data_IF_595577729540
#
_entry.id   IF_595577729540
#
_cell.length_a   1.000
_cell.length_b   1.000
_cell.length_c   1.000
_cell.angle_alpha   90.00
_cell.angle_beta   90.00
_cell.angle_gamma   90.00
#
_symmetry.space_group_name_H-M   'P 1'
#
loop_
_entity.id
_entity.type
_entity.pdbx_description
1 polymer ?
#
# COMPACT_ATOMS: atom_id res chain seq x y z
N UNK A 1 8.39 17.10 -1.58
CA UNK A 1 7.68 17.54 -3.10
C UNK A 1 7.34 19.25 -2.22
N UNK A 2 7.78 20.19 -3.00
CA UNK A 2 7.08 21.48 -2.57
C UNK A 2 6.35 22.02 -3.49
N UNK A 3 5.01 22.34 -2.93
CA UNK A 3 4.10 23.10 -3.39
C UNK A 3 4.18 24.63 -3.20
N UNK A 4 3.67 25.49 -4.61
CA UNK A 4 3.75 26.94 -3.92
C UNK A 4 2.14 27.60 -4.06
N UNK A 5 1.66 28.24 -2.91
CA UNK A 5 0.60 28.59 -2.55
C UNK A 5 0.18 30.01 -3.96
N UNK A 6 0.68 30.37 -4.58
CA UNK A 6 0.61 31.54 -5.08
C UNK A 6 0.02 30.62 -6.77
N UNK A 7 0.38 29.45 -7.21
CA UNK A 7 -0.13 28.62 -8.08
C UNK A 7 -1.57 27.95 -7.29
N UNK A 8 -1.75 27.75 -6.23
CA UNK A 8 -3.15 27.47 -5.74
C UNK A 8 -4.12 28.50 -6.21
N UNK A 9 -4.04 29.67 -5.80
CA UNK A 9 -4.56 31.04 -5.41
C UNK A 9 -4.39 31.56 -7.32
N UNK A 10 -3.99 31.51 -7.86
CA UNK A 10 -3.80 31.69 -9.38
C UNK A 10 -5.23 30.85 -9.71
N UNK A 11 -5.16 29.23 -9.43
CA UNK A 11 -6.19 28.52 -10.31
C UNK A 11 -7.61 28.86 -9.79
N UNK A 12 -7.98 29.88 -9.16
CA UNK A 12 -8.64 30.50 -8.06
C UNK A 12 -9.67 28.92 -8.00
N UNK A 13 -9.41 28.38 -7.23
CA UNK A 13 -10.61 27.11 -6.80
C UNK A 13 -11.39 27.51 -5.67
N UNK A 14 -12.43 26.69 -5.68
CA UNK A 14 -13.86 27.13 -5.38
C UNK A 14 -13.96 26.00 -4.12
N UNK A 15 -12.75 24.62 -3.89
CA UNK A 15 -12.58 24.26 -2.99
C UNK A 15 -11.14 23.31 -3.54
N UNK A 16 -10.28 23.42 -1.96
CA UNK A 16 -8.87 22.70 -2.09
C UNK A 16 -9.02 21.26 -1.27
N UNK A 17 -8.80 20.27 -2.32
CA UNK A 17 -8.57 18.97 -1.59
C UNK A 17 -6.74 18.45 -1.23
N UNK A 18 -7.17 18.45 0.42
CA UNK A 18 -5.19 18.22 0.41
C UNK A 18 -5.68 16.73 1.57
N UNK A 19 -6.44 15.90 0.78
CA UNK A 19 -6.53 14.65 1.14
C UNK A 19 -5.66 13.82 1.65
N UNK A 20 -4.59 13.59 0.39
CA UNK A 20 -3.44 12.58 0.37
C UNK A 20 -2.19 13.12 0.82
N UNK A 21 -1.58 12.33 1.43
CA UNK A 21 0.31 12.38 1.52
C UNK A 21 0.77 13.39 1.93
N UNK A 22 0.22 14.35 2.42
CA UNK A 22 0.99 15.79 2.72
C UNK A 22 0.55 15.87 4.25
N UNK A 23 1.29 16.54 5.12
CA UNK A 23 0.99 16.68 6.64
C UNK A 23 0.86 18.45 6.40
N UNK A 24 -0.21 19.13 6.40
CA UNK A 24 -0.53 20.69 6.58
C UNK A 24 -0.21 21.14 7.65
N UNK A 25 0.70 21.65 7.68
CA UNK A 25 0.64 22.51 9.18
C UNK A 25 0.11 23.39 9.46
N UNK A 26 -0.38 24.10 10.06
CA UNK A 26 -1.32 25.23 11.04
C UNK A 26 -1.42 26.20 10.13
N UNK A 27 -0.15 27.25 10.04
CA UNK A 27 0.08 28.36 8.84
C UNK A 27 -0.14 27.86 7.50
N UNK A 28 0.42 26.92 6.92
CA UNK A 28 0.19 26.47 5.58
C UNK A 28 -1.18 26.26 5.48
N UNK A 29 -2.22 25.11 6.03
CA UNK A 29 -3.90 25.30 6.41
C UNK A 29 -4.24 26.63 6.15
N UNK A 30 -4.27 27.78 7.52
CA UNK A 30 -4.55 28.98 7.16
C UNK A 30 -4.22 29.60 5.67
N UNK A 31 -3.11 29.56 5.58
CA UNK A 31 -3.12 30.25 3.97
C UNK A 31 -4.15 29.46 3.12
N UNK A 32 -4.04 28.16 2.65
CA UNK A 32 -5.01 27.51 1.78
C UNK A 32 -6.37 27.96 2.22
N UNK A 33 -6.65 27.96 3.03
CA UNK A 33 -8.32 28.66 3.69
C UNK A 33 -8.73 29.96 3.33
N UNK A 34 -7.47 31.02 3.39
CA UNK A 34 -8.06 32.00 2.87
C UNK A 34 -8.01 32.21 1.41
N UNK A 35 -7.77 30.94 0.48
CA UNK A 35 -8.11 30.97 -0.65
C UNK A 35 -9.61 29.94 -0.95
N UNK A 36 -9.79 29.50 -0.19
CA UNK A 36 -10.89 28.49 -0.29
C UNK A 36 -10.94 27.64 0.53
N UNK A 37 -12.43 27.25 0.60
CA UNK A 37 -12.52 25.60 1.93
C UNK A 37 -11.59 24.53 1.38
N UNK A 38 -10.68 24.51 2.54
CA UNK A 38 -10.05 23.15 2.63
C UNK A 38 -10.48 22.23 3.02
N UNK A 39 -10.16 20.96 2.43
CA UNK A 39 -10.79 19.39 2.90
C UNK A 39 -9.56 18.64 2.94
N UNK A 40 -9.36 18.20 4.14
CA UNK A 40 -7.97 17.33 4.39
C UNK A 40 -8.53 16.20 5.38
N UNK A 41 -7.36 15.43 6.13
CA UNK A 41 -7.26 14.41 7.71
C UNK A 41 -8.37 15.08 8.23
N UNK A 42 -9.05 14.21 9.17
CA UNK A 42 -9.96 14.77 10.47
C UNK A 42 -9.01 14.31 11.38
N UNK A 43 -8.47 13.44 11.97
CA UNK A 43 -7.61 13.11 12.92
C UNK A 43 -6.22 13.18 13.02
N UNK A 44 -6.06 12.11 12.42
CA UNK A 44 -4.37 12.17 11.75
C UNK A 44 -3.99 11.78 10.07
N UNK A 45 -3.03 11.97 9.18
CA UNK A 45 -2.50 11.51 8.21
C UNK A 45 -2.62 10.25 8.65
N UNK A 46 -3.05 9.33 7.19
CA UNK A 46 -3.11 8.00 6.88
C UNK A 46 -4.29 7.41 7.67
N UNK A 47 -5.02 8.09 9.23
CA UNK A 47 -6.05 7.50 10.05
C UNK A 47 -6.95 6.72 9.56
N UNK A 48 -7.43 7.79 8.28
CA UNK A 48 -9.32 7.30 7.86
C UNK A 48 -8.99 6.08 6.93
N UNK A 49 -9.99 5.05 6.10
CA UNK A 49 -10.08 4.41 5.37
C UNK A 49 -9.96 5.40 3.72
N UNK A 50 -9.83 3.90 2.85
CA UNK A 50 -9.90 4.97 1.55
C UNK A 50 -11.01 5.32 1.35
N UNK A 51 -12.13 4.55 1.58
CA UNK A 51 -13.51 4.97 1.53
C UNK A 51 -14.32 6.19 2.60
N UNK A 52 -13.72 6.08 3.54
CA UNK A 52 -14.13 7.41 4.34
C UNK A 52 -13.77 8.73 3.54
N UNK A 53 -11.82 8.67 3.06
CA UNK A 53 -11.56 9.67 2.48
C UNK A 53 -11.97 9.63 1.21
N UNK A 54 -12.57 9.03 0.18
CA UNK A 54 -13.43 9.08 -0.77
C UNK A 54 -14.84 9.78 -0.29
N UNK A 55 -15.33 9.63 0.96
CA UNK A 55 -16.70 10.36 1.06
C UNK A 55 -16.32 11.69 1.19
N UNK A 56 -15.78 11.87 2.21
CA UNK A 56 -15.25 12.75 2.62
C UNK A 56 -14.97 13.91 1.36
N UNK A 57 -14.26 13.50 0.01
CA UNK A 57 -14.02 14.12 -1.02
C UNK A 57 -15.09 14.38 -1.22
N UNK A 58 -15.74 13.58 -1.70
CA UNK A 58 -17.58 13.06 -2.54
C UNK A 58 -18.33 14.54 -1.89
N UNK A 59 -18.40 14.36 -0.44
CA UNK A 59 -19.26 15.85 -0.01
C UNK A 59 -18.65 16.96 0.04
N UNK A 60 -17.86 17.23 -0.30
CA UNK A 60 -17.14 18.73 -0.87
C UNK A 60 -17.21 18.92 -2.19
N UNK A 61 -17.74 17.91 -2.47
CA UNK A 61 -17.80 18.05 -4.39
C UNK A 61 -19.17 17.90 -4.53
N UNK A 62 -20.03 17.46 -3.43
CA UNK A 62 -21.64 17.40 -4.36
C UNK A 62 -22.35 15.94 -4.35
N UNK A 63 -21.08 15.04 -4.39
CA UNK A 63 -20.72 13.55 -5.64
C UNK A 63 -21.30 12.65 -4.21
N UNK A 64 -21.90 12.14 -3.71
CA UNK A 64 -22.02 11.68 -2.24
C UNK A 64 -22.35 10.21 -3.24
N UNK A 65 -23.29 9.94 -4.20
CA UNK A 65 -23.93 9.15 -4.81
C UNK A 65 -22.53 8.14 -5.70
N UNK A 66 -21.87 8.84 -6.32
CA UNK A 66 -20.58 8.73 -7.09
C UNK A 66 -19.59 8.10 -6.38
N UNK A 67 -19.25 8.22 -5.27
CA UNK A 67 -18.06 8.05 -4.50
C UNK A 67 -19.31 6.40 -3.63
N UNK A 68 -20.54 6.38 -3.58
CA UNK A 68 -20.91 5.43 -3.00
C UNK A 68 -20.90 4.06 -3.85
N UNK A 69 -21.00 4.36 -5.10
CA UNK A 69 -20.70 3.48 -6.20
C UNK A 69 -19.56 2.95 -6.61
N UNK A 70 -18.44 4.03 -6.59
CA UNK A 70 -17.49 3.69 -6.21
C UNK A 70 -17.06 2.59 -5.38
N UNK A 71 -17.21 2.80 -4.11
CA UNK A 71 -16.79 2.15 -2.86
C UNK A 71 -17.40 0.68 -2.67
N UNK A 72 -18.92 0.27 -3.72
CA UNK A 72 -19.07 -1.15 -3.86
C UNK A 72 -18.90 -1.46 -5.10
N UNK A 73 -18.18 -0.51 -5.97
CA UNK A 73 -17.28 -1.13 -6.93
C UNK A 73 -16.38 -1.79 -6.69
N UNK A 74 -15.44 -1.19 -5.82
CA UNK A 74 -13.87 -1.63 -5.13
C UNK A 74 -14.44 -3.00 -4.24
N UNK A 75 -15.25 -2.82 -3.28
CA UNK A 75 -15.85 -4.26 -2.70
C UNK A 75 -16.33 -4.95 -3.11
N UNK A 76 -16.99 -5.19 -4.47
CA UNK A 76 -17.80 -6.51 -5.16
C UNK A 76 -16.31 -6.75 -5.50
N UNK A 77 -15.45 -6.37 -6.31
CA UNK A 77 -13.80 -6.80 -6.71
C UNK A 77 -12.96 -7.39 -5.71
N UNK A 78 -12.82 -6.94 -4.45
CA UNK A 78 -12.47 -7.84 -3.94
C UNK A 78 -13.45 -9.11 -2.93
N UNK A 79 -14.43 -9.15 -3.14
CA UNK A 79 -15.28 -10.14 -2.48
C UNK A 79 -15.36 -11.30 -3.78
N UNK A 80 -14.93 -10.60 -5.06
CA UNK A 80 -15.46 -11.24 -6.59
C UNK A 80 -13.77 -12.24 -6.36
N UNK A 81 -12.56 -11.71 -5.98
CA UNK A 81 -11.48 -12.30 -5.60
C UNK A 81 -11.15 -13.07 -4.93
N UNK A 82 -11.28 -12.50 -3.95
CA UNK A 82 -11.51 -14.07 -2.57
C UNK A 82 -12.54 -14.86 -2.92
N UNK A 83 -13.47 -15.06 -3.53
CA UNK A 83 -14.15 -16.11 -3.90
C UNK A 83 -13.76 -16.79 -5.33
N UNK A 84 -12.99 -16.29 -6.12
CA UNK A 84 -12.15 -16.78 -7.10
C UNK A 84 -10.64 -17.18 -6.10
N UNK A 85 -10.30 -17.08 -5.42
CA UNK A 85 -9.03 -17.49 -4.61
C UNK A 85 -9.51 -17.70 -3.47
N UNK A 86 -9.48 -18.82 -2.75
CA UNK A 86 -10.39 -19.40 -1.57
C UNK A 86 -9.09 -19.10 -0.89
N UNK A 87 -7.98 -19.39 -1.15
CA UNK A 87 -6.21 -20.20 -0.53
C UNK A 87 -6.29 -18.41 0.06
N UNK A 88 -6.91 -17.31 -0.33
CA UNK A 88 -6.64 -15.43 0.18
C UNK A 88 -6.91 -16.06 1.99
N UNK A 89 -7.48 -16.64 2.19
CA UNK A 89 -8.31 -16.62 3.84
C UNK A 89 -7.42 -17.28 4.37
N UNK A 90 -6.19 -16.70 4.90
CA UNK A 90 -5.99 -16.74 6.09
C UNK A 90 -4.26 -16.99 5.26
N UNK A 91 -4.16 -16.72 4.05
CA UNK A 91 -2.61 -17.19 3.43
C UNK A 91 -1.99 -16.16 3.95
N UNK A 92 -0.66 -16.58 4.03
CA UNK A 92 0.46 -15.44 4.23
C UNK A 92 1.42 -14.97 3.49
N UNK A 93 1.32 -14.16 3.31
CA UNK A 93 2.30 -12.77 2.35
C UNK A 93 3.41 -12.21 3.17
N UNK A 94 4.17 -12.34 2.03
CA UNK A 94 5.39 -11.24 2.73
C UNK A 94 5.26 -9.55 1.33
N UNK A 95 5.23 -8.63 1.70
CA UNK A 95 5.30 -7.44 0.72
C UNK A 95 6.61 -6.72 1.67
N UNK A 96 7.96 -6.90 0.42
CA UNK A 96 9.08 -5.69 1.01
C UNK A 96 9.46 -4.90 0.01
N UNK A 97 10.37 -3.62 0.49
CA UNK A 97 11.20 -2.66 -0.69
C UNK A 97 12.49 -3.27 0.10
N UNK A 98 13.46 -3.89 -1.35
CA UNK A 98 14.63 -3.79 -1.11
C UNK A 98 15.77 -2.85 -1.05
N UNK A 99 16.22 -2.57 0.48
CA UNK A 99 17.56 -1.93 0.02
C UNK A 99 18.86 -2.65 0.33
N UNK A 100 20.09 -1.49 0.17
CA UNK A 100 21.04 -2.33 0.87
C UNK A 100 21.16 -2.98 1.77
N UNK A 101 21.10 -4.19 1.57
CA UNK A 101 21.42 -5.85 2.25
C UNK A 101 20.12 -5.69 3.09
N UNK A 102 19.43 -4.61 3.24
CA UNK A 102 18.31 -5.03 4.27
C UNK A 102 16.96 -5.52 3.00
N UNK A 103 15.84 -5.82 3.84
CA UNK A 103 14.84 -5.59 3.04
C UNK A 103 13.11 -5.12 4.18
N UNK A 104 13.12 -3.43 3.87
CA UNK A 104 11.62 -3.22 4.73
C UNK A 104 10.16 -4.17 4.20
N UNK A 105 10.19 -4.95 5.45
CA UNK A 105 8.79 -5.57 4.94
C UNK A 105 7.85 -5.12 5.93
N UNK A 106 6.54 -4.51 4.94
CA UNK A 106 5.81 -4.22 5.18
C UNK A 106 4.68 -5.35 6.19
N UNK A 107 3.82 -5.30 7.80
CA UNK A 107 3.56 -6.18 8.23
C UNK A 107 2.71 -5.22 8.84
N UNK A 108 2.31 -4.71 9.47
CA UNK A 108 1.66 -4.28 10.28
C UNK A 108 0.39 -3.20 9.84
N UNK A 109 -0.78 -3.09 10.29
CA UNK A 109 -1.74 -2.34 9.90
C UNK A 109 -1.35 -0.69 9.99
N UNK A 110 -0.32 -0.66 10.82
CA UNK A 110 -0.02 0.37 10.61
C UNK A 110 0.63 0.99 9.47
N UNK A 111 0.61 0.12 8.71
CA UNK A 111 0.90 0.99 7.02
C UNK A 111 -0.33 0.17 5.97
N UNK A 112 -0.28 1.09 5.54
CA UNK A 112 -1.54 1.06 4.20
C UNK A 112 -1.52 0.10 3.34
N UNK A 113 -0.46 -0.66 2.90
CA UNK A 113 -0.43 -1.74 2.16
C UNK A 113 -0.94 -2.47 2.90
N UNK A 114 -0.24 -3.56 4.05
CA UNK A 114 -0.54 -4.34 4.91
C UNK A 114 -2.25 -4.29 5.28
N UNK A 115 -2.58 -3.41 5.38
CA UNK A 115 -4.31 -3.35 5.82
C UNK A 115 -5.03 -3.69 4.26
N UNK A 116 -4.17 -3.47 3.06
CA UNK A 116 -4.91 -3.41 1.83
C UNK A 116 -4.55 -4.81 1.54
N UNK A 117 -3.37 -5.64 2.54
CA UNK A 117 -3.40 -7.23 1.90
C UNK A 117 -4.53 -7.75 2.78
N UNK A 118 -4.77 -7.46 4.33
CA UNK A 118 -5.24 -7.86 5.04
C UNK A 118 -6.98 -7.81 4.52
N UNK A 119 -7.63 -7.01 3.99
CA UNK A 119 -8.87 -6.67 3.24
C UNK A 119 -8.89 -8.07 2.11
N UNK A 120 -7.60 -8.17 1.44
CA UNK A 120 -7.90 -9.56 0.94
C UNK A 120 -7.79 -10.90 1.59
N UNK A 121 -7.82 -10.98 2.99
CA UNK A 121 -8.11 -11.98 3.85
C UNK A 121 -6.37 -12.36 3.67
N UNK A 122 -5.26 -11.81 3.60
CA UNK A 122 -4.04 -12.14 4.08
C UNK A 122 -3.56 -11.43 5.11
N UNK A 123 -2.58 -12.48 6.38
CA UNK A 123 -1.99 -12.30 6.95
C UNK A 123 -0.50 -12.25 6.27
N UNK A 124 0.49 -11.23 7.28
CA UNK A 124 1.46 -11.31 7.52
C UNK A 124 2.11 -12.20 7.57
N UNK A 125 3.33 -12.72 6.96
CA UNK A 125 3.81 -14.35 7.70
C UNK A 125 4.59 -14.15 9.49
N UNK A 126 3.80 -14.97 10.44
CA UNK A 126 4.15 -14.60 11.63
C UNK A 126 6.11 -15.10 11.92
N UNK A 127 6.38 -15.59 11.49
CA UNK A 127 7.85 -15.43 11.58
C UNK A 127 8.84 -14.11 11.60
N UNK A 128 8.53 -13.29 10.43
CA UNK A 128 8.71 -11.99 10.21
C UNK A 128 7.72 -11.26 11.44
N UNK A 129 6.64 -11.46 11.14
CA UNK A 129 5.87 -10.01 12.34
C UNK A 129 6.59 -10.12 13.75
N UNK A 130 6.75 -11.17 14.33
CA UNK A 130 7.00 -11.59 15.28
C UNK A 130 8.41 -11.30 15.49
N UNK A 131 9.39 -11.06 14.97
CA UNK A 131 11.05 -10.43 15.00
C UNK A 131 10.76 -9.71 15.80
N UNK A 132 9.72 -8.50 15.96
CA UNK A 132 9.77 -6.99 17.17
C UNK A 132 10.68 -6.12 16.01
N UNK A 133 10.82 -5.36 17.42
CA UNK A 133 11.29 -4.10 16.47
C UNK A 133 10.76 -2.87 15.42
N UNK A 134 10.69 -1.40 15.50
CA UNK A 134 10.56 -0.45 14.34
C UNK A 134 11.43 -0.59 13.63
N UNK A 135 11.36 -0.96 12.40
CA UNK A 135 11.52 -1.14 11.02
C UNK A 135 11.80 0.38 10.79
N UNK A 136 12.30 0.85 9.46
CA UNK A 136 12.58 2.21 9.04
C UNK A 136 11.52 3.19 8.62
N UNK A 137 10.43 2.49 9.09
CA UNK A 137 9.01 3.05 8.41
C UNK A 137 7.84 2.73 8.96
N UNK A 138 7.04 3.34 9.21
CA UNK A 138 5.73 3.03 10.04
C UNK A 138 4.62 1.65 9.70
N UNK A 139 4.90 0.68 10.59
CA UNK A 139 4.34 -0.77 10.52
C UNK A 139 4.86 -1.37 9.51
N UNK A 140 6.47 -1.11 9.65
CA UNK A 140 7.60 -2.32 8.85
C UNK A 140 8.73 -2.68 9.87
N UNK A 141 8.60 -3.83 9.51
CA UNK A 141 10.12 -4.60 10.20
C UNK A 141 11.22 -4.53 8.90
N UNK A 142 12.88 -4.29 9.58
CA UNK A 142 13.46 -4.47 8.44
C UNK A 142 14.18 -5.86 8.64
N UNK A 143 14.29 -6.51 7.59
CA UNK A 143 14.87 -8.29 7.70
C UNK A 143 16.01 -8.23 6.96
N UNK A 144 17.58 -7.92 7.51
CA UNK A 144 18.38 -8.65 6.76
C UNK A 144 18.57 -9.67 5.74
N UNK A 145 19.18 -9.70 4.83
CA UNK A 145 18.81 -10.38 3.53
C UNK A 145 19.45 -11.75 4.30
N UNK A 146 20.40 -12.16 5.29
CA UNK A 146 21.16 -13.28 5.66
C UNK A 146 19.80 -13.94 6.51
N UNK A 147 18.73 -13.85 6.78
CA UNK A 147 17.52 -14.34 6.94
C UNK A 147 16.39 -14.43 5.84
N UNK A 148 16.89 -14.91 4.59
CA UNK A 148 16.04 -14.97 3.69
C UNK A 148 15.32 -15.78 3.59
N UNK A 149 15.83 -16.96 4.73
CA UNK A 149 15.45 -18.14 4.92
C UNK A 149 13.38 -17.91 5.13
N UNK A 150 13.79 -17.31 5.99
CA UNK A 150 12.10 -16.89 6.66
C UNK A 150 11.17 -16.61 5.55
N UNK A 151 11.34 -16.52 4.50
CA UNK A 151 10.92 -15.85 3.23
C UNK A 151 9.94 -17.41 2.97
N UNK A 152 10.89 -18.29 2.78
CA UNK A 152 10.53 -20.08 2.20
C UNK A 152 8.79 -20.03 2.29
N UNK A 153 8.84 -19.53 4.10
CA UNK A 153 7.17 -20.36 5.02
C UNK A 153 6.04 -19.17 4.12
N UNK A 154 6.45 -18.43 3.54
CA UNK A 154 5.36 -17.19 2.84
C UNK A 154 4.72 -18.26 1.67
N UNK A 155 3.06 -17.94 1.83
CA UNK A 155 2.75 -17.96 0.64
C UNK A 155 2.83 -17.32 -0.61
N UNK A 156 3.37 -16.22 -0.47
CA UNK A 156 3.79 -15.22 -1.47
C UNK A 156 5.10 -14.16 -0.93
N UNK A 157 5.74 -13.84 -1.90
CA UNK A 157 6.95 -13.01 -1.79
C UNK A 157 6.25 -11.71 -3.10
N UNK A 158 5.85 -10.65 -2.38
CA UNK A 158 5.88 -9.59 -3.31
C UNK A 158 7.35 -8.52 -3.12
N UNK A 159 7.81 -8.35 -4.06
CA UNK A 159 9.22 -7.13 -3.55
C UNK A 159 9.05 -6.00 -4.58
N UNK A 160 9.34 -4.81 -4.42
CA UNK A 160 9.52 -3.86 -4.93
C UNK A 160 10.48 -3.25 -4.89
N UNK A 161 11.10 -2.56 -5.42
CA UNK A 161 12.65 -1.83 -5.74
C UNK A 161 12.70 -0.43 -6.52
N UNK A 162 13.44 0.70 -6.38
CA UNK A 162 13.63 1.92 -6.47
C UNK A 162 14.41 1.89 -7.72
N UNK A 163 15.26 0.84 -8.17
CA UNK A 163 15.51 0.97 -9.59
C UNK A 163 15.72 -0.61 -9.44
N UNK A 164 16.36 -0.98 -11.13
CA UNK A 164 16.57 -2.33 -11.91
C UNK A 164 18.08 -2.65 -11.08
N UNK A 165 18.79 -1.37 -10.61
CA UNK A 165 20.24 -2.24 -9.97
C UNK A 165 19.99 -3.43 -8.89
N UNK A 166 19.08 -2.16 -8.31
CA UNK A 166 18.89 -2.84 -6.38
C UNK A 166 18.00 -3.95 -6.84
N UNK A 167 17.11 -4.75 -7.93
CA UNK A 167 16.19 -5.67 -8.18
C UNK A 167 17.32 -6.71 -8.25
N UNK A 168 18.06 -6.45 -9.34
CA UNK A 168 19.32 -7.49 -9.42
C UNK A 168 20.37 -7.65 -8.60
N UNK A 169 20.65 -6.70 -7.66
CA UNK A 169 21.47 -6.97 -6.40
C UNK A 169 20.82 -7.83 -5.76
N UNK A 170 19.37 -7.75 -4.97
CA UNK A 170 18.60 -8.24 -4.55
C UNK A 170 18.35 -9.93 -4.53
N UNK A 171 18.04 -9.67 -6.28
CA UNK A 171 17.59 -11.26 -6.94
C UNK A 171 18.92 -12.39 -7.67
N UNK A 172 20.42 -11.68 -7.59
CA UNK A 172 22.08 -12.15 -6.99
C UNK A 172 22.22 -12.33 -6.14
N UNK A 173 21.98 -12.07 -5.04
CA UNK A 173 22.57 -11.95 -3.65
C UNK A 173 22.71 -13.35 -3.35
N UNK A 174 23.49 -14.38 -3.02
CA UNK A 174 23.44 -16.09 -3.20
C UNK A 174 22.86 -16.27 -2.20
N UNK A 175 22.50 -15.65 -0.70
CA UNK A 175 21.73 -15.98 0.18
C UNK A 175 20.23 -16.01 -0.46
N UNK A 176 19.92 -15.08 -0.78
CA UNK A 176 18.74 -14.42 -1.41
C UNK A 176 18.02 -15.37 -2.50
N UNK A 177 18.70 -15.70 -3.56
CA UNK A 177 18.90 -16.49 -4.47
C UNK A 177 18.67 -18.20 -4.64
N UNK A 178 19.17 -18.34 -3.66
CA UNK A 178 19.57 -19.78 -2.73
C UNK A 178 18.05 -20.43 -2.19
N UNK A 179 16.71 -19.58 -2.20
CA UNK A 179 15.77 -19.98 -1.41
C UNK A 179 15.14 -20.43 -2.47
N UNK A 180 14.37 -21.42 -1.83
CA UNK A 180 13.07 -21.83 -2.66
C UNK A 180 12.42 -21.11 -3.26
N UNK A 181 11.91 -19.70 -2.21
CA UNK A 181 10.61 -19.07 -2.23
C UNK A 181 10.78 -17.98 -3.74
N UNK A 182 12.16 -17.64 -4.12
CA UNK A 182 12.68 -17.12 -5.11
C UNK A 182 12.16 -18.11 -6.82
N UNK A 183 11.93 -19.00 -6.91
CA UNK A 183 11.54 -19.38 -8.28
C UNK A 183 10.39 -20.17 -8.46
N UNK A 184 9.32 -19.86 -6.91
CA UNK A 184 7.89 -20.68 -7.34
C UNK A 184 7.42 -19.23 -6.82
N UNK A 185 7.40 -18.56 -5.70
CA UNK A 185 6.14 -18.00 -5.38
C UNK A 185 6.61 -16.39 -4.71
N UNK A 186 8.16 -15.81 -5.54
CA UNK A 186 8.26 -14.51 -5.48
C UNK A 186 7.82 -13.41 -6.95
N UNK A 187 7.18 -12.72 -6.57
CA UNK A 187 6.57 -11.37 -7.38
C UNK A 187 7.00 -9.89 -7.65
N UNK A 188 8.28 -9.39 -8.36
CA UNK A 188 8.49 -8.55 -8.52
C UNK A 188 7.08 -7.44 -8.56
N UNK A 189 6.80 -6.15 -7.81
CA UNK A 189 6.24 -5.09 -7.90
C UNK A 189 6.34 -4.24 -8.95
N UNK A 190 6.14 -3.53 -9.48
CA UNK A 190 6.66 -2.42 -10.96
C UNK A 190 6.72 -0.90 -9.35
N UNK A 191 7.08 -0.32 -9.71
CA UNK A 191 6.93 1.38 -9.28
C UNK A 191 5.21 1.54 -9.15
N UNK A 192 5.02 1.89 -10.29
CA UNK A 192 3.46 2.06 -10.68
C UNK A 192 2.83 1.61 -9.70
N UNK A 193 2.56 0.30 -9.32
CA UNK A 193 1.84 -0.55 -8.52
C UNK A 193 1.91 -0.50 -6.72
N UNK A 194 3.61 -0.55 -6.54
CA UNK A 194 3.90 0.05 -5.34
C UNK A 194 3.69 1.09 -4.84
N UNK A 195 4.08 2.22 -5.70
CA UNK A 195 3.38 3.82 -5.20
C UNK A 195 1.80 3.73 -5.20
N UNK A 196 0.56 2.78 -6.06
CA UNK A 196 -0.51 2.97 -5.85
C UNK A 196 -1.00 2.19 -4.82
N UNK A 197 -0.03 0.96 -4.18
CA UNK A 197 -0.65 0.23 -2.65
C UNK A 197 0.22 1.49 -1.42
N UNK A 198 0.89 2.17 -1.46
CA UNK A 198 1.29 3.22 -0.73
C UNK A 198 -0.22 4.13 -0.48
N UNK A 199 -1.42 4.04 -1.32
CA UNK A 199 -2.91 4.75 -1.19
C UNK A 199 -3.80 3.78 -1.71
N UNK A 200 -4.11 2.83 -1.45
CA UNK A 200 -5.10 2.34 -2.13
C UNK A 200 -6.70 2.90 -2.60
N UNK A 201 -6.47 3.96 -3.09
CA UNK A 201 -8.31 4.50 -2.75
C UNK A 201 -9.42 3.38 -3.94
N UNK A 202 -10.08 3.81 -3.77
CA UNK A 202 -11.73 2.91 -4.04
C UNK A 202 -11.37 2.70 -5.74
N UNK A 203 -11.01 4.35 -6.16
CA UNK A 203 -10.72 4.00 -7.67
C UNK A 203 -9.58 2.88 -8.59
N UNK A 204 -8.61 2.82 -7.54
CA UNK A 204 -7.55 1.94 -7.97
C UNK A 204 -7.45 0.56 -7.54
N UNK A 205 -8.70 0.23 -6.58
CA UNK A 205 -8.73 -1.39 -6.22
C UNK A 205 -8.81 -1.95 -7.34
N UNK A 206 -10.22 -2.05 -8.23
CA UNK A 206 -10.00 -3.08 -9.43
C UNK A 206 -8.55 -3.70 -10.33
N UNK A 207 -8.19 -2.41 -10.41
CA UNK A 207 -6.52 -2.29 -11.37
C UNK A 207 -5.64 -2.99 -10.24
N UNK A 208 -5.54 -2.60 -8.86
CA UNK A 208 -4.36 -3.28 -7.81
C UNK A 208 -4.44 -4.53 -7.57
N UNK A 209 -5.84 -5.02 -7.89
CA UNK A 209 -6.08 -6.63 -7.63
C UNK A 209 -5.66 -7.25 -8.86
N UNK A 210 -5.92 -6.39 -10.22
CA UNK A 210 -5.67 -7.30 -11.80
C UNK A 210 -3.83 -7.66 -11.74
N UNK A 211 -3.35 -6.54 -11.15
CA UNK A 211 -1.35 -6.41 -10.90
C UNK A 211 -1.20 -7.60 -9.90
N UNK A 212 -1.98 -7.63 -8.90
CA UNK A 212 -1.49 -8.48 -7.82
C UNK A 212 -1.99 -9.78 -7.88
N UNK A 213 -2.87 -9.96 -8.70
CA UNK A 213 -3.74 -11.37 -8.84
C UNK A 213 -2.81 -12.86 -9.35
N UNK A 214 -1.58 -12.72 -10.05
CA UNK A 214 -0.42 -13.34 -10.51
C UNK A 214 0.50 -14.13 -9.10
N UNK A 215 0.68 -13.57 -8.54
CA UNK A 215 1.36 -13.79 -7.24
C UNK A 215 0.55 -14.36 -6.18
N UNK A 216 -1.03 -13.29 -6.09
CA UNK A 216 -1.90 -13.97 -5.35
C UNK A 216 -2.63 -15.57 -5.72
N UNK A 217 -2.44 -16.21 -6.68
CA UNK A 217 -2.61 -17.14 -7.61
C UNK A 217 -1.60 -18.34 -6.96
N UNK A 218 -0.33 -18.20 -6.80
CA UNK A 218 0.91 -18.61 -6.17
C UNK A 218 0.47 -19.30 -4.64
N UNK A 219 -0.35 -18.62 -3.97
CA UNK A 219 -0.47 -18.64 -2.65
C UNK A 219 -1.10 -20.30 -2.26
N UNK A 220 -0.11 -20.88 -1.56
CA UNK A 220 -0.88 -22.75 -1.84
C UNK A 220 -1.65 -22.61 -1.09
N UNK A 221 -2.57 -23.90 -1.04
CA UNK A 221 -4.09 -23.91 0.04
C UNK A 221 -3.30 -24.82 1.44
N UNK A 222 -4.02 -23.93 2.48
CA UNK A 222 -3.37 -24.29 3.62
C UNK A 222 -3.85 -25.60 4.02
#
# INVERSE_FOLDING_TARGET
MSFNVEQVAAARPDVILATAAFTLDQALYEQLSDIAPVVTYEKQLYAATSEDSTRRVARALGEEEAADALIDKADAAIAALRKELPNLDGGTFLYGQARDGVVVMLVEEANVTARFMHRLGLVPLPAVAELGGTGSVPGAIDVSFEQARLFDDAGVLFMTYQSDALRKAFEKNPIVSAQPIMKSRYVPVDLKTATALQDPNVVAVPWLLDQLRPGLKLIPAS
#
